data_IF_776101110673
#
_entry.id   IF_776101110673
#
_cell.length_a   1.000
_cell.length_b   1.000
_cell.length_c   1.000
_cell.angle_alpha   90.00
_cell.angle_beta   90.00
_cell.angle_gamma   90.00
#
_symmetry.space_group_name_H-M   'P 1'
#
loop_
_entity.id
_entity.type
_entity.pdbx_description
1 polymer ?
#
# COMPACT_ATOMS: atom_id res chain seq x y z
N UNK A 1 23.23 -40.16 56.40
CA UNK A 1 22.72 -40.01 55.30
C UNK A 1 21.83 -39.31 54.95
N UNK A 2 21.30 -38.56 55.40
CA UNK A 2 19.85 -37.63 55.15
C UNK A 2 20.27 -35.66 54.63
N UNK A 3 21.91 -35.41 54.99
CA UNK A 3 22.05 -34.28 54.55
C UNK A 3 22.67 -33.98 53.27
N UNK A 4 23.54 -35.01 52.73
CA UNK A 4 23.31 -35.37 51.35
C UNK A 4 21.94 -35.35 50.52
N UNK A 5 21.24 -36.02 50.50
CA UNK A 5 20.05 -35.86 50.12
C UNK A 5 19.33 -34.59 49.64
N UNK A 6 19.47 -33.66 50.91
CA UNK A 6 18.90 -32.30 50.79
C UNK A 6 19.20 -31.53 50.05
N UNK A 7 21.08 -31.41 49.58
CA UNK A 7 22.20 -30.42 49.45
C UNK A 7 21.67 -31.14 47.45
N UNK A 8 21.64 -32.14 47.08
CA UNK A 8 21.34 -32.62 46.13
C UNK A 8 20.03 -32.54 45.27
N UNK A 9 19.06 -32.40 46.17
CA UNK A 9 17.87 -31.64 45.35
C UNK A 9 18.03 -30.59 45.40
N UNK A 10 18.30 -29.44 46.22
CA UNK A 10 18.84 -28.13 45.97
C UNK A 10 19.51 -27.78 44.55
N UNK A 11 20.38 -28.85 44.40
CA UNK A 11 21.14 -28.09 43.26
C UNK A 11 20.26 -28.54 41.72
N UNK A 12 19.77 -29.28 41.90
CA UNK A 12 18.72 -30.14 40.98
C UNK A 12 17.29 -29.21 40.58
N UNK A 13 16.92 -28.20 41.67
CA UNK A 13 16.53 -27.03 41.41
C UNK A 13 16.35 -25.96 40.86
N UNK A 14 17.96 -25.74 41.33
CA UNK A 14 18.62 -24.22 40.79
C UNK A 14 19.22 -24.41 38.94
N UNK A 15 19.68 -25.86 39.04
CA UNK A 15 19.88 -26.14 37.19
C UNK A 15 18.66 -25.94 36.84
N UNK A 16 17.70 -26.87 37.36
CA UNK A 16 16.48 -26.43 36.39
C UNK A 16 15.95 -25.50 36.28
N UNK A 17 16.17 -24.59 36.78
CA UNK A 17 15.69 -22.92 36.58
C UNK A 17 16.69 -22.13 35.92
N UNK A 18 17.98 -22.73 36.01
CA UNK A 18 18.38 -21.71 34.68
C UNK A 18 17.97 -22.34 33.14
N UNK A 19 18.09 -23.70 33.10
CA UNK A 19 17.41 -24.37 31.97
C UNK A 19 15.95 -23.80 31.65
N UNK A 20 14.96 -23.35 32.49
CA UNK A 20 13.43 -22.33 31.99
C UNK A 20 14.47 -21.23 31.63
N UNK A 21 15.12 -20.55 31.92
CA UNK A 21 15.70 -19.09 31.98
C UNK A 21 15.95 -19.28 30.62
N UNK A 22 17.00 -20.26 29.96
CA UNK A 22 17.48 -20.62 29.10
C UNK A 22 16.65 -20.77 27.67
N UNK A 23 15.24 -21.37 27.86
CA UNK A 23 13.63 -21.22 27.30
C UNK A 23 13.65 -20.12 26.94
N UNK A 24 13.38 -19.49 28.04
CA UNK A 24 12.64 -18.10 28.17
C UNK A 24 13.22 -17.81 27.05
N UNK A 25 14.64 -16.97 27.05
CA UNK A 25 15.58 -16.24 26.44
C UNK A 25 15.53 -16.67 24.97
N UNK A 26 15.42 -18.24 24.41
CA UNK A 26 15.18 -18.96 23.15
C UNK A 26 14.16 -18.21 22.88
N UNK A 27 13.17 -18.78 23.34
CA UNK A 27 11.29 -18.15 22.99
C UNK A 27 11.61 -16.37 22.57
N UNK A 28 12.09 -15.60 23.36
CA UNK A 28 11.89 -14.14 23.83
C UNK A 28 12.83 -13.78 22.29
N UNK A 29 13.59 -14.39 21.82
CA UNK A 29 14.34 -14.80 20.54
C UNK A 29 13.70 -14.44 19.28
N UNK A 30 12.97 -15.94 19.55
CA UNK A 30 12.42 -16.49 18.60
C UNK A 30 10.95 -16.02 18.37
N UNK A 31 10.29 -14.86 19.06
CA UNK A 31 9.14 -14.73 18.68
C UNK A 31 9.82 -13.00 18.18
N UNK A 32 10.98 -12.61 18.59
CA UNK A 32 11.17 -11.31 18.11
C UNK A 32 11.43 -11.58 16.52
N UNK A 33 12.38 -12.31 16.01
CA UNK A 33 12.56 -12.82 14.62
C UNK A 33 10.94 -12.88 13.94
N UNK A 34 10.36 -13.84 14.27
CA UNK A 34 9.34 -14.27 13.96
C UNK A 34 8.02 -12.71 14.04
N UNK A 35 8.28 -11.92 14.62
CA UNK A 35 7.53 -10.51 14.64
C UNK A 35 8.42 -9.51 13.38
N UNK A 36 9.42 -9.46 13.49
CA UNK A 36 10.17 -9.14 12.90
C UNK A 36 10.03 -9.68 10.87
N UNK A 37 10.20 -10.73 10.61
CA UNK A 37 9.70 -11.63 9.59
C UNK A 37 8.00 -11.45 9.09
N UNK A 38 7.21 -11.46 10.04
CA UNK A 38 6.12 -10.96 10.09
C UNK A 38 6.08 -9.68 9.23
N UNK A 39 6.37 -8.35 10.24
CA UNK A 39 6.43 -7.17 9.41
C UNK A 39 7.13 -6.68 8.13
N UNK A 40 8.23 -7.69 7.55
CA UNK A 40 8.72 -7.26 6.38
C UNK A 40 8.02 -8.23 5.54
N UNK A 41 7.05 -9.29 5.55
CA UNK A 41 5.99 -9.66 4.85
C UNK A 41 5.18 -9.00 4.49
N UNK A 42 4.86 -8.00 5.46
CA UNK A 42 3.65 -6.73 5.40
C UNK A 42 4.05 -5.38 4.60
N UNK A 43 4.90 -5.22 4.92
CA UNK A 43 5.53 -4.30 3.92
C UNK A 43 5.95 -4.36 2.63
N UNK A 44 6.53 -5.63 2.30
CA UNK A 44 6.30 -6.22 1.40
C UNK A 44 4.78 -6.56 0.36
N UNK A 45 4.08 -6.74 0.63
CA UNK A 45 2.80 -6.80 0.29
C UNK A 45 1.67 -5.30 0.28
N UNK A 46 2.34 -4.76 1.22
CA UNK A 46 1.83 -3.26 0.95
C UNK A 46 2.67 -2.59 -0.26
N UNK A 47 3.90 -3.12 -0.45
CA UNK A 47 4.78 -2.62 -1.72
C UNK A 47 4.35 -2.83 -3.02
N UNK A 48 3.78 -4.91 -2.81
CA UNK A 48 3.39 -4.75 -4.10
C UNK A 48 1.51 -3.86 -4.40
N UNK A 49 1.03 -3.54 -3.16
CA UNK A 49 -0.25 -3.12 -3.72
C UNK A 49 0.17 -1.66 -4.22
N UNK A 50 0.91 -1.14 -4.10
CA UNK A 50 1.43 0.33 -4.54
C UNK A 50 2.08 0.00 -5.72
N UNK A 51 2.83 -0.81 -6.12
CA UNK A 51 2.82 -1.06 -7.49
C UNK A 51 1.73 -0.88 -8.38
N UNK A 52 1.19 -2.03 -8.12
CA UNK A 52 -0.19 -2.51 -8.96
C UNK A 52 -1.25 -1.16 -8.73
N UNK A 53 -1.31 -0.53 -8.47
CA UNK A 53 -2.00 0.86 -8.19
C UNK A 53 -1.65 2.03 -8.93
N UNK A 54 0.01 1.79 -9.47
CA UNK A 54 0.30 2.60 -9.57
C UNK A 54 0.00 2.71 -11.12
N UNK A 55 0.38 0.75 -11.10
CA UNK A 55 0.04 0.49 -13.17
C UNK A 55 -1.39 0.75 -13.57
N UNK A 56 -2.02 0.88 -12.69
CA UNK A 56 -3.84 0.45 -12.84
C UNK A 56 -3.94 2.40 -12.68
N UNK A 57 -3.16 3.01 -12.10
CA UNK A 57 -3.21 4.80 -12.39
C UNK A 57 -2.81 5.50 -13.56
N UNK A 58 -1.18 4.52 -14.14
CA UNK A 58 -1.25 5.14 -15.20
C UNK A 58 -2.14 4.74 -16.64
N UNK A 59 -2.39 3.43 -16.64
CA UNK A 59 -3.44 3.07 -17.71
C UNK A 59 -4.45 4.01 -17.54
N UNK A 60 -5.22 4.50 -16.47
CA UNK A 60 -6.42 5.26 -16.56
C UNK A 60 -5.95 7.00 -16.97
N UNK A 61 -4.56 7.26 -16.72
CA UNK A 61 -4.05 8.86 -17.13
C UNK A 61 -3.80 8.54 -18.70
N UNK A 62 -3.79 7.23 -18.79
CA UNK A 62 -3.54 7.23 -20.96
C UNK A 62 -4.74 7.11 -21.49
N UNK A 63 -6.12 6.85 -20.19
CA UNK A 63 -7.10 6.48 -21.05
C UNK A 63 -7.98 7.80 -20.82
N UNK A 64 -7.64 8.69 -19.64
CA UNK A 64 -8.14 9.90 -19.50
C UNK A 64 -7.65 10.95 -20.58
N UNK A 65 -6.34 10.67 -20.91
CA UNK A 65 -5.76 11.82 -22.05
C UNK A 65 -6.41 11.78 -23.26
N UNK A 66 -6.19 10.65 -23.63
CA UNK A 66 -7.28 9.51 -25.30
C UNK A 66 -8.34 10.49 -25.36
N UNK A 67 -9.63 9.87 -24.25
CA UNK A 67 -10.53 10.56 -24.17
C UNK A 67 -10.71 12.12 -24.26
N UNK A 68 -9.66 12.97 -23.97
CA UNK A 68 -9.32 14.44 -23.61
C UNK A 68 -9.49 14.40 -25.25
N UNK A 69 -8.68 13.92 -26.05
CA UNK A 69 -8.23 14.30 -27.40
C UNK A 69 -9.65 14.12 -28.43
N UNK A 70 -10.35 13.10 -27.68
CA UNK A 70 -11.41 12.51 -28.69
C UNK A 70 -12.86 13.20 -28.49
N UNK A 71 -13.29 13.84 -27.09
CA UNK A 71 -14.01 14.23 -27.15
C UNK A 71 -14.62 15.43 -27.88
N UNK A 72 -14.08 16.15 -28.50
CA UNK A 72 -14.15 17.73 -29.56
C UNK A 72 -14.16 17.11 -30.78
N UNK A 73 -13.90 15.74 -31.11
CA UNK A 73 -13.92 15.36 -32.75
C UNK A 73 -15.39 15.16 -32.84
N UNK A 74 -15.62 15.53 -34.51
CA UNK A 74 -17.13 15.88 -34.64
C UNK A 74 -17.44 14.40 -35.79
N UNK A 75 -18.19 13.21 -35.25
CA UNK A 75 -18.70 11.98 -35.62
C UNK A 75 -17.90 10.81 -34.61
N UNK A 76 -17.22 11.59 -33.74
CA UNK A 76 -17.56 10.63 -32.75
C UNK A 76 -18.81 9.68 -30.93
N UNK A 77 -18.74 8.85 -31.14
CA UNK A 77 -19.58 7.97 -30.50
C UNK A 77 -19.48 9.07 -28.82
N UNK A 78 -20.53 9.71 -28.40
CA UNK A 78 -20.84 10.19 -27.41
C UNK A 78 -20.91 9.18 -25.97
N UNK A 79 -22.06 8.17 -26.55
CA UNK A 79 -22.20 6.95 -25.77
C UNK A 79 -20.88 5.89 -25.16
N UNK A 80 -20.20 5.97 -25.97
CA UNK A 80 -18.98 5.50 -26.08
C UNK A 80 -18.15 5.85 -25.19
N UNK A 81 -17.91 6.71 -25.38
CA UNK A 81 -17.08 7.79 -24.37
C UNK A 81 -17.64 7.60 -23.22
N UNK A 82 -19.13 8.37 -22.65
CA UNK A 82 -19.85 7.51 -21.58
C UNK A 82 -19.50 6.75 -20.87
N UNK A 83 -19.50 5.24 -21.37
CA UNK A 83 -18.91 3.67 -20.99
C UNK A 83 -17.56 4.06 -20.47
N UNK A 84 -16.58 4.95 -21.39
CA UNK A 84 -15.16 4.43 -20.90
C UNK A 84 -15.19 5.42 -20.04
N UNK A 85 -15.17 6.66 -19.67
CA UNK A 85 -15.48 7.31 -18.80
C UNK A 85 -16.07 6.58 -17.37
N UNK A 86 -17.27 6.02 -17.28
CA UNK A 86 -17.84 5.07 -15.96
C UNK A 86 -16.96 3.75 -15.65
N UNK A 87 -16.00 3.43 -16.78
CA UNK A 87 -14.86 2.37 -16.29
C UNK A 87 -13.82 2.72 -15.89
N UNK A 88 -13.32 4.12 -16.07
CA UNK A 88 -12.46 4.93 -15.38
C UNK A 88 -12.17 4.98 -13.85
N UNK A 89 -13.94 5.52 -13.62
CA UNK A 89 -14.37 5.95 -11.96
C UNK A 89 -14.49 4.33 -11.42
N UNK A 90 -15.09 3.92 -11.90
CA UNK A 90 -15.07 1.86 -11.51
C UNK A 90 -13.47 1.71 -10.99
N UNK A 91 -12.44 2.06 -12.21
CA UNK A 91 -10.77 1.41 -12.11
C UNK A 91 -10.30 2.60 -11.19
N UNK A 92 -10.78 3.93 -10.93
CA UNK A 92 -10.39 4.84 -9.70
C UNK A 92 -10.90 4.20 -8.32
N UNK A 93 -12.11 4.07 -8.45
CA UNK A 93 -12.81 3.91 -7.03
C UNK A 93 -11.85 2.19 -6.57
N UNK A 94 -11.70 1.41 -7.43
CA UNK A 94 -11.54 0.23 -7.05
C UNK A 94 -9.42 0.94 -6.20
N UNK A 95 -9.09 1.67 -6.56
CA UNK A 95 -7.35 1.79 -6.25
C UNK A 95 -7.83 2.47 -5.07
N UNK A 96 -9.03 3.45 -4.98
CA UNK A 96 -9.31 4.09 -3.95
C UNK A 96 -9.25 3.46 -2.49
N UNK A 97 -10.15 2.06 -2.78
CA UNK A 97 -10.03 1.08 -1.53
C UNK A 97 -9.07 0.51 -1.27
N UNK A 98 -8.31 0.35 -2.73
CA UNK A 98 -7.20 -0.88 -2.17
C UNK A 98 -6.00 -0.20 -1.58
N UNK A 99 -5.94 1.25 -1.67
CA UNK A 99 -5.32 2.18 -1.13
C UNK A 99 -4.70 1.59 0.45
N UNK A 100 -3.67 1.70 1.06
CA UNK A 100 -3.26 1.09 2.33
C UNK A 100 -3.78 1.95 3.24
N UNK A 101 -4.47 1.64 4.45
CA UNK A 101 -5.26 2.77 5.52
C UNK A 101 -4.23 3.71 6.46
N UNK A 102 -3.83 4.42 5.99
CA UNK A 102 -2.98 5.73 7.21
C UNK A 102 -3.46 6.73 6.22
N UNK A 103 -2.71 8.07 7.35
CA UNK A 103 -2.69 9.39 6.94
C UNK A 103 -1.92 9.17 5.43
N UNK A 104 -0.88 8.98 5.54
CA UNK A 104 0.22 8.80 4.50
C UNK A 104 -0.79 8.56 2.93
N UNK A 105 -1.10 8.22 2.91
CA UNK A 105 -2.04 7.94 1.74
C UNK A 105 -3.21 8.83 1.53
N UNK A 106 -3.80 9.69 2.71
CA UNK A 106 -4.83 10.45 3.07
C UNK A 106 -4.76 11.53 1.49
N UNK A 107 -4.04 12.09 1.23
CA UNK A 107 -3.44 13.05 0.07
C UNK A 107 -4.19 12.20 -1.20
N UNK A 108 -3.07 11.17 -1.11
CA UNK A 108 -3.78 10.08 -2.47
C UNK A 108 -5.20 9.63 -2.57
N UNK A 109 -5.71 9.24 -1.89
CA UNK A 109 -7.25 9.34 -1.74
C UNK A 109 -8.10 10.20 -2.14
N UNK A 110 -7.80 11.66 -1.78
CA UNK A 110 -8.78 12.55 -2.07
C UNK A 110 -8.15 12.95 -3.65
N UNK A 111 -6.67 12.77 -3.84
CA UNK A 111 -6.58 12.77 -5.25
C UNK A 111 -7.73 11.86 -6.74
N UNK A 112 -7.66 10.65 -5.69
CA UNK A 112 -8.42 9.80 -6.35
C UNK A 112 -10.21 10.19 -6.76
N UNK A 113 -10.41 11.06 -5.41
CA UNK A 113 -12.08 10.88 -5.07
C UNK A 113 -11.97 12.07 -6.06
N UNK A 114 -11.80 13.12 -5.96
CA UNK A 114 -11.49 14.73 -7.01
C UNK A 114 -11.35 13.82 -8.14
N UNK A 115 -10.24 13.45 -8.88
CA UNK A 115 -10.61 12.63 -10.35
C UNK A 115 -11.81 12.15 -10.76
N UNK A 116 -12.62 11.15 -10.05
CA UNK A 116 -13.89 10.37 -10.03
C UNK A 116 -14.63 11.61 -10.00
N UNK A 117 -14.95 12.42 -9.37
CA UNK A 117 -16.24 13.69 -9.13
C UNK A 117 -15.95 14.38 -10.17
N UNK A 118 -14.63 15.19 -10.79
CA UNK A 118 -14.77 15.61 -12.11
C UNK A 118 -15.15 15.02 -13.01
N UNK A 119 -15.28 13.42 -13.43
CA UNK A 119 -15.13 12.38 -14.07
C UNK A 119 -16.80 12.18 -14.33
N UNK A 120 -17.19 12.12 -13.18
CA UNK A 120 -18.87 12.01 -13.13
C UNK A 120 -19.61 13.28 -13.56
N UNK A 121 -19.23 14.48 -13.50
CA UNK A 121 -19.37 15.87 -13.59
C UNK A 121 -19.53 15.63 -15.50
N UNK A 122 -18.28 15.58 -15.59
CA UNK A 122 -18.05 15.41 -17.24
C UNK A 122 -19.15 14.14 -17.81
N UNK A 123 -19.40 12.65 -17.14
CA UNK A 123 -20.34 12.36 -17.50
C UNK A 123 -21.52 13.14 -17.68
N UNK A 124 -22.37 14.20 -16.49
CA UNK A 124 -23.26 15.01 -16.70
C UNK A 124 -23.18 16.08 -17.63
N UNK A 125 -22.36 17.03 -17.64
CA UNK A 125 -22.32 17.93 -18.57
C UNK A 125 -21.81 18.04 -19.86
N UNK A 126 -21.56 16.92 -20.02
CA UNK A 126 -19.98 16.90 -21.19
C UNK A 126 -19.06 17.78 -21.43
N UNK A 127 -18.93 18.46 -20.34
CA UNK A 127 -17.54 19.55 -20.70
C UNK A 127 -16.51 18.95 -20.74
N UNK A 128 -15.19 18.98 -21.52
CA UNK A 128 -13.90 19.43 -21.62
C UNK A 128 -13.46 19.61 -20.29
N UNK A 129 -13.68 20.80 -19.59
CA UNK A 129 -12.79 21.16 -18.88
C UNK A 129 -12.64 20.36 -17.65
N UNK A 130 -13.86 19.75 -17.40
CA UNK A 130 -13.77 18.20 -15.99
C UNK A 130 -13.08 17.21 -16.78
N UNK A 131 -12.63 17.05 -17.92
CA UNK A 131 -11.91 15.83 -18.08
C UNK A 131 -10.34 16.06 -17.81
N UNK A 132 -10.18 17.43 -17.86
CA UNK A 132 -8.63 18.03 -18.24
C UNK A 132 -8.57 18.10 -16.02
N UNK A 133 -9.15 18.92 -15.52
CA UNK A 133 -9.39 18.58 -13.86
C UNK A 133 -9.32 17.39 -13.66
N UNK A 134 -9.90 16.37 -14.02
CA UNK A 134 -9.49 15.40 -14.02
C UNK A 134 -8.55 14.40 -14.24
N UNK A 135 -7.67 14.67 -15.43
CA UNK A 135 -6.42 14.23 -15.26
C UNK A 135 -5.20 14.97 -14.76
N UNK A 136 -5.25 16.04 -14.16
CA UNK A 136 -5.26 16.68 -12.97
C UNK A 136 -4.70 16.28 -12.24
N UNK A 137 -5.80 15.64 -11.21
CA UNK A 137 -5.45 15.06 -10.13
C UNK A 137 -5.38 13.53 -9.86
N UNK A 138 -5.39 13.23 -11.54
CA UNK A 138 -5.00 11.85 -11.76
C UNK A 138 -3.23 11.90 -11.32
N UNK A 139 -2.84 13.23 -12.45
CA UNK A 139 -1.34 12.94 -12.74
C UNK A 139 -0.86 13.28 -10.84
N UNK A 140 -1.21 13.95 -10.20
CA UNK A 140 -0.72 14.36 -8.62
C UNK A 140 -1.19 12.63 -7.94
N UNK A 141 -2.38 12.01 -8.35
CA UNK A 141 -2.39 10.83 -7.59
C UNK A 141 -1.11 9.62 -8.05
N UNK A 142 -0.68 9.54 -9.17
CA UNK A 142 0.41 9.25 -9.62
C UNK A 142 1.54 9.68 -8.71
N UNK A 143 2.01 10.83 -8.77
CA UNK A 143 3.15 11.68 -8.38
C UNK A 143 3.34 10.97 -6.91
N UNK A 144 1.83 10.92 -6.01
CA UNK A 144 2.12 10.74 -4.56
C UNK A 144 2.38 9.21 -4.32
N UNK A 145 1.80 8.35 -5.13
CA UNK A 145 2.06 6.77 -5.36
C UNK A 145 3.90 6.63 -5.53
N UNK A 146 4.34 7.38 -6.61
CA UNK A 146 5.47 7.12 -6.91
C UNK A 146 6.66 7.00 -5.62
N UNK A 147 6.04 8.86 -5.22
CA UNK A 147 6.89 8.62 -3.90
C UNK A 147 6.40 7.90 -2.78
N UNK A 148 5.48 7.30 -2.85
CA UNK A 148 5.35 6.13 -1.35
C UNK A 148 6.03 5.03 -1.90
N UNK A 149 6.02 4.73 -3.22
CA UNK A 149 7.26 3.50 -3.02
C UNK A 149 8.66 3.91 -3.05
N UNK A 150 9.34 5.06 -3.52
CA UNK A 150 10.37 5.34 -3.52
C UNK A 150 10.94 5.45 -1.91
N UNK A 151 10.00 5.52 -0.98
CA UNK A 151 10.42 5.64 0.19
C UNK A 151 10.25 4.39 1.05
N UNK A 152 9.24 3.05 0.53
CA UNK A 152 9.31 1.72 0.99
C UNK A 152 10.85 1.29 0.03
N UNK A 153 11.51 2.03 -1.16
CA UNK A 153 12.86 1.69 -0.92
C UNK A 153 14.02 1.85 -0.78
N UNK A 154 13.88 3.05 -0.23
CA UNK A 154 14.64 3.64 0.87
C UNK A 154 15.07 2.71 2.09
N UNK A 155 13.82 2.57 2.82
CA UNK A 155 13.02 1.77 4.26
C UNK A 155 13.88 0.48 4.14
N UNK A 156 13.94 -0.14 2.97
CA UNK A 156 14.52 -1.30 2.65
C UNK A 156 16.57 -1.29 2.37
N UNK A 157 16.40 -0.18 2.19
CA UNK A 157 17.98 0.48 1.81
C UNK A 157 18.90 0.40 3.10
N UNK A 158 17.95 1.23 3.77
CA UNK A 158 18.74 1.68 5.04
C UNK A 158 18.54 -0.05 6.46
N UNK A 159 17.09 -0.42 6.14
CA UNK A 159 17.47 -2.20 7.22
C UNK A 159 18.30 -2.67 6.94
N UNK A 160 18.67 -2.56 5.56
CA UNK A 160 19.71 -3.38 5.19
C UNK A 160 21.55 -2.85 5.64
N UNK A 161 21.54 -2.38 5.13
CA UNK A 161 22.63 -0.73 5.79
C UNK A 161 22.89 -1.52 7.35
N UNK A 162 21.58 -1.26 8.09
CA UNK A 162 22.15 -1.38 9.41
C UNK A 162 22.26 -2.83 10.11
N UNK A 163 21.89 -3.68 9.17
CA UNK A 163 21.97 -5.07 10.04
C UNK A 163 23.95 -6.25 9.32
N UNK A 164 24.69 -5.24 8.97
CA UNK A 164 25.84 -5.06 8.21
C UNK A 164 26.75 -3.77 9.74
#
# INVERSE_FOLDING_TARGET
>A
MWSAVGNLASIVTIVGFVITIWQLFALKKSVKKSEQAIREVLDDKEYEKLKHILEVTENQLKEVSSLLIKVDKQGVNQKSIRERCVNVCSELNKCYISLPSGDSYSNIKNQFLEARNYMESFIELNSKSEMKEARAFLENAMEGIKKAEEKFAEKKVQAATHRN
#
